data_IF_944266943690
#
_entry.id   IF_944266943690
#
_cell.length_a   1.000
_cell.length_b   1.000
_cell.length_c   1.000
_cell.angle_alpha   90.00
_cell.angle_beta   90.00
_cell.angle_gamma   90.00
#
_symmetry.space_group_name_H-M   'P 1'
#
loop_
_entity.id
_entity.type
_entity.pdbx_description
1 polymer ?
#
# COMPACT_ATOMS: atom_id res chain seq x y z
N UNK A 1 10.83 -11.35 -10.80
CA UNK A 1 11.52 -10.58 -10.21
C UNK A 1 12.46 -10.45 -10.30
N UNK A 2 13.76 -11.80 -10.16
CA UNK A 2 15.14 -12.13 -10.47
C UNK A 2 15.43 -12.14 -11.61
N UNK A 3 14.67 -12.48 -12.88
CA UNK A 3 14.64 -12.77 -13.81
C UNK A 3 14.53 -11.61 -14.44
N UNK A 4 13.85 -10.33 -14.63
CA UNK A 4 13.55 -9.12 -14.74
C UNK A 4 14.92 -8.05 -13.81
N UNK A 5 15.03 -8.59 -13.01
CA UNK A 5 16.09 -8.05 -12.47
C UNK A 5 17.75 -8.17 -12.92
N UNK A 6 17.96 -9.53 -13.73
CA UNK A 6 18.83 -10.20 -14.09
C UNK A 6 18.70 -9.79 -15.38
N UNK A 7 17.89 -9.11 -15.93
CA UNK A 7 17.67 -8.84 -17.46
C UNK A 7 18.03 -7.44 -17.91
N UNK A 8 17.64 -6.19 -16.74
CA UNK A 8 17.85 -4.49 -16.37
C UNK A 8 19.10 -4.65 -16.59
N UNK A 9 19.90 -5.41 -15.58
CA UNK A 9 21.29 -5.39 -15.67
C UNK A 9 21.85 -5.48 -17.20
N UNK A 10 21.91 -6.20 -17.92
CA UNK A 10 22.20 -6.23 -19.10
C UNK A 10 22.49 -4.80 -20.20
N UNK A 11 21.34 -3.53 -19.53
CA UNK A 11 20.72 -2.66 -20.54
C UNK A 11 21.46 -1.11 -19.86
N UNK A 12 21.81 -1.28 -18.48
CA UNK A 12 21.99 0.23 -17.85
C UNK A 12 23.18 0.16 -16.44
N UNK A 13 23.43 1.28 -16.06
CA UNK A 13 24.89 0.85 -14.60
C UNK A 13 24.87 0.09 -13.91
N UNK A 14 25.72 -1.05 -14.36
CA UNK A 14 25.75 -2.35 -13.38
C UNK A 14 25.84 -2.64 -12.12
N UNK A 15 24.62 -3.22 -11.19
CA UNK A 15 25.20 -3.50 -10.26
C UNK A 15 26.36 -4.58 -10.10
N UNK A 16 27.28 -4.13 -9.26
CA UNK A 16 28.75 -5.47 -9.32
C UNK A 16 27.59 -6.78 -8.76
N UNK A 17 27.93 -7.99 -9.02
CA UNK A 17 27.52 -9.16 -8.73
C UNK A 17 27.42 -9.41 -6.78
N UNK A 18 28.63 -8.83 -6.74
CA UNK A 18 28.82 -8.97 -5.18
C UNK A 18 27.93 -7.83 -4.26
N UNK A 19 26.66 -6.95 -4.88
CA UNK A 19 25.72 -6.07 -4.49
C UNK A 19 24.62 -6.40 -4.98
N UNK A 20 24.16 -7.23 -5.51
CA UNK A 20 22.86 -8.02 -5.96
C UNK A 20 22.57 -8.95 -4.77
N UNK A 21 22.93 -10.10 -3.96
CA UNK A 21 22.09 -9.87 -2.60
C UNK A 21 21.37 -9.35 -1.98
N UNK A 22 22.69 -8.16 -1.32
CA UNK A 22 22.24 -7.39 -0.82
C UNK A 22 21.05 -6.28 -0.68
N UNK A 23 21.31 -6.10 -2.56
CA UNK A 23 20.15 -5.34 -3.08
C UNK A 23 19.07 -6.08 -2.97
N UNK A 24 18.39 -6.86 -3.64
CA UNK A 24 17.68 -8.31 -3.15
C UNK A 24 16.71 -7.96 -1.93
N UNK A 25 17.87 -8.64 -1.13
CA UNK A 25 17.76 -8.83 0.60
C UNK A 25 16.98 -7.52 0.84
N UNK A 26 16.70 -6.15 0.72
CA UNK A 26 16.33 -5.18 0.81
C UNK A 26 15.45 -4.63 0.27
N UNK A 27 14.97 -5.03 -1.08
CA UNK A 27 14.03 -5.46 -1.97
C UNK A 27 12.34 -6.26 -0.89
N UNK A 28 13.23 -7.67 -0.64
CA UNK A 28 12.49 -8.57 -0.62
C UNK A 28 11.79 -8.21 0.92
N UNK A 29 12.78 -7.86 1.91
CA UNK A 29 12.70 -7.54 3.01
C UNK A 29 12.00 -6.06 3.31
N UNK A 30 12.43 -4.85 2.69
CA UNK A 30 11.34 -4.05 2.61
C UNK A 30 9.67 -4.46 1.99
N UNK A 31 9.72 -4.99 1.14
CA UNK A 31 8.53 -5.09 0.71
C UNK A 31 7.56 -5.80 1.50
N UNK A 32 7.66 -7.22 2.04
CA UNK A 32 7.01 -7.92 2.72
C UNK A 32 6.89 -7.31 4.10
N UNK A 33 7.54 -6.72 4.54
CA UNK A 33 7.47 -6.01 6.12
C UNK A 33 6.22 -4.55 5.98
N UNK A 34 6.38 -4.11 5.03
CA UNK A 34 5.98 -2.69 4.69
C UNK A 34 4.26 -3.27 4.19
N UNK A 35 4.45 -3.79 3.09
CA UNK A 35 3.05 -4.27 2.13
C UNK A 35 2.09 -4.82 3.39
N UNK A 36 2.84 -6.24 4.29
CA UNK A 36 1.84 -7.00 5.47
C UNK A 36 1.33 -5.88 6.33
N UNK A 37 2.29 -5.10 6.88
CA UNK A 37 1.80 -3.71 7.40
C UNK A 37 0.80 -2.90 7.17
N UNK A 38 0.65 -2.51 5.63
CA UNK A 38 -0.45 -1.67 5.11
C UNK A 38 -1.60 -3.27 5.03
N UNK A 39 -1.50 -3.94 4.29
CA UNK A 39 -2.48 -4.91 4.58
C UNK A 39 -3.58 -4.94 5.77
N UNK A 40 -3.00 -5.23 6.85
CA UNK A 40 -3.32 -5.38 8.30
C UNK A 40 -4.17 -4.33 8.68
N UNK A 41 -3.81 -3.24 8.55
CA UNK A 41 -4.34 -1.70 8.66
C UNK A 41 -5.25 -2.02 7.67
N UNK A 42 -5.56 -1.75 6.22
CA UNK A 42 -6.40 -1.90 5.65
C UNK A 42 -7.68 -2.29 6.08
N UNK A 43 -7.68 -3.98 6.24
CA UNK A 43 -8.22 -5.46 6.95
C UNK A 43 -8.69 -4.10 8.44
N UNK A 44 -8.30 -3.37 9.59
CA UNK A 44 -8.78 -3.15 10.38
C UNK A 44 -9.62 -2.14 10.06
N UNK A 45 -9.41 -0.99 9.08
CA UNK A 45 -10.11 -0.40 8.44
C UNK A 45 -11.88 -0.47 8.09
N UNK A 46 -11.62 -1.76 7.09
CA UNK A 46 -12.66 -2.77 6.77
C UNK A 46 -13.97 -2.97 7.92
N UNK A 47 -12.75 -3.51 9.39
CA UNK A 47 -13.36 -3.96 10.44
C UNK A 47 -14.48 -3.14 10.70
N UNK A 48 -13.69 -1.69 11.27
CA UNK A 48 -14.52 -0.50 12.43
C UNK A 48 -15.10 0.31 11.29
N UNK A 49 -14.95 0.28 10.12
CA UNK A 49 -15.80 1.35 9.27
C UNK A 49 -16.30 0.67 8.47
N UNK A 50 -17.75 -0.24 8.98
CA UNK A 50 -18.27 -0.87 7.90
C UNK A 50 -19.48 0.03 6.62
N UNK A 51 -19.83 1.19 6.82
CA UNK A 51 -20.46 2.19 5.67
C UNK A 51 -19.13 2.15 5.02
N UNK A 52 -17.76 2.53 5.08
CA UNK A 52 -16.35 2.31 4.10
C UNK A 52 -16.80 1.32 3.21
N UNK A 53 -16.73 0.10 4.32
CA UNK A 53 -16.52 -1.62 3.51
C UNK A 53 -17.80 -1.38 2.30
N UNK A 54 -19.21 -0.52 3.20
CA UNK A 54 -20.19 -0.63 2.11
C UNK A 54 -19.95 -0.18 0.76
N UNK A 55 -19.62 1.07 1.09
CA UNK A 55 -19.23 2.09 -0.31
C UNK A 55 -18.14 1.61 -1.01
N UNK A 56 -17.45 1.28 -0.93
CA UNK A 56 -16.18 0.41 -1.47
C UNK A 56 -16.89 -0.73 -2.24
N UNK A 57 -17.56 -1.87 -1.54
CA UNK A 57 -18.31 -2.91 -2.34
C UNK A 57 -19.45 -2.18 -3.18
N UNK A 58 -19.99 -1.14 -2.77
CA UNK A 58 -21.10 -0.49 -3.97
C UNK A 58 -20.21 0.06 -5.23
N UNK A 59 -18.97 0.54 -4.83
CA UNK A 59 -18.56 1.16 -5.73
C UNK A 59 -17.94 0.13 -7.24
N UNK A 60 -17.24 -0.53 -5.98
CA UNK A 60 -16.42 -1.91 -7.16
C UNK A 60 -17.69 -2.86 -8.06
N UNK A 61 -19.11 -3.25 -7.46
CA UNK A 61 -20.06 -3.68 -7.67
C UNK A 61 -20.18 -2.86 -9.18
N UNK A 62 -20.41 -1.95 -9.32
CA UNK A 62 -21.63 -0.75 -10.16
C UNK A 62 -20.16 -1.07 -11.58
N UNK A 63 -18.93 -0.66 -10.96
CA UNK A 63 -18.01 -0.25 -11.81
C UNK A 63 -17.67 -1.67 -12.83
N UNK A 64 -17.30 -2.83 -11.96
CA UNK A 64 -16.24 -3.58 -11.84
C UNK A 64 -17.59 -4.91 -12.39
N UNK A 65 -18.49 -4.97 -12.17
CA UNK A 65 -19.61 -5.65 -12.20
C UNK A 65 -19.66 -7.40 -11.40
N UNK A 66 -20.29 -8.27 -11.45
CA UNK A 66 -19.75 -9.68 -10.81
C UNK A 66 -19.46 -10.54 -11.38
N UNK A 67 -19.72 -10.30 -12.66
CA UNK A 67 -19.10 -11.12 -13.65
C UNK A 67 -17.32 -11.47 -13.94
N UNK A 68 -16.52 -10.55 -13.23
CA UNK A 68 -15.19 -10.36 -13.62
C UNK A 68 -14.66 -10.26 -12.25
N UNK A 69 -13.59 -10.62 -11.54
CA UNK A 69 -12.86 -9.79 -10.78
C UNK A 69 -12.22 -8.59 -11.04
N UNK A 70 -11.64 -7.23 -10.39
CA UNK A 70 -11.48 -6.03 -10.88
C UNK A 70 -9.94 -6.71 -10.83
N UNK A 71 -9.22 -5.33 -11.97
CA UNK A 71 -7.55 -5.72 -12.54
C UNK A 71 -7.16 -4.23 -12.18
N UNK A 72 -5.89 -4.23 -12.69
CA UNK A 72 -5.36 -2.72 -12.73
C UNK A 72 -5.85 -1.76 -13.23
N UNK A 73 -6.31 -2.46 -14.64
CA UNK A 73 -6.93 -0.94 -15.48
C UNK A 73 -8.38 -0.35 -15.33
N UNK A 74 -9.31 -0.64 -14.19
CA UNK A 74 -10.21 -0.37 -13.36
C UNK A 74 -9.94 0.45 -12.05
N UNK A 75 -8.54 0.97 -12.03
CA UNK A 75 -7.76 1.62 -11.06
C UNK A 75 -8.02 3.54 -11.61
N UNK A 76 -8.39 3.79 -12.32
CA UNK A 76 -8.83 5.20 -12.83
C UNK A 76 -10.24 5.30 -12.65
N UNK A 77 -11.27 4.36 -12.18
CA UNK A 77 -12.72 4.17 -12.49
C UNK A 77 -13.10 4.28 -10.92
N UNK A 78 -12.39 3.60 -9.56
CA UNK A 78 -12.74 3.63 -8.43
C UNK A 78 -12.15 4.26 -7.74
N UNK A 79 -12.68 5.74 -7.80
CA UNK A 79 -12.19 6.74 -6.83
C UNK A 79 -12.10 6.45 -5.48
N UNK A 80 -13.63 5.98 -5.17
CA UNK A 80 -13.31 5.56 -3.39
C UNK A 80 -12.36 4.67 -2.79
N UNK A 81 -12.52 3.47 -3.79
CA UNK A 81 -11.11 2.45 -2.93
C UNK A 81 -9.40 3.48 -2.83
N UNK A 82 -9.42 4.10 -4.40
CA UNK A 82 -8.31 5.00 -4.67
C UNK A 82 -8.41 5.72 -2.92
N UNK A 83 -9.15 6.52 -2.62
CA UNK A 83 -9.61 7.61 -1.33
C UNK A 83 -9.40 6.58 -0.23
N UNK A 84 -10.34 5.83 -0.15
CA UNK A 84 -9.77 4.60 0.85
C UNK A 84 -8.09 4.72 1.41
N UNK A 85 -7.47 4.04 0.17
CA UNK A 85 -6.16 3.81 0.41
C UNK A 85 -5.47 4.61 0.79
N UNK A 86 -5.35 6.08 0.45
CA UNK A 86 -5.10 7.44 0.63
C UNK A 86 -5.18 7.62 2.55
N UNK A 87 -6.67 7.83 2.04
CA UNK A 87 -6.81 8.00 4.08
C UNK A 87 -6.32 6.94 4.87
N UNK A 88 -6.12 5.55 4.31
CA UNK A 88 -5.20 4.34 5.12
C UNK A 88 -4.24 4.78 5.51
N UNK A 89 -3.24 5.40 4.15
CA UNK A 89 -1.73 5.84 4.38
C UNK A 89 -2.00 7.10 5.39
N UNK A 90 -2.72 7.88 4.92
CA UNK A 90 -2.72 9.13 5.77
C UNK A 90 -3.11 8.43 7.42
N UNK A 91 -3.93 7.93 7.62
CA UNK A 91 -4.51 7.94 9.43
C UNK A 91 -3.59 6.79 9.95
N UNK A 92 -3.10 6.04 9.20
CA UNK A 92 -2.26 5.29 9.97
C UNK A 92 -1.04 5.47 10.20
N UNK A 93 -0.35 6.21 9.22
CA UNK A 93 0.52 6.84 9.01
C UNK A 93 2.06 5.70 9.16
N UNK A 94 1.63 4.48 8.85
CA UNK A 94 2.01 3.04 9.16
C UNK A 94 3.76 3.29 9.26
N UNK A 95 4.18 4.29 8.34
CA UNK A 95 5.94 4.46 8.45
C UNK A 95 5.96 5.63 8.99
N UNK A 96 5.20 5.96 10.64
CA UNK A 96 5.53 7.47 10.96
C UNK A 96 6.52 8.10 11.01
N UNK A 97 7.90 7.77 10.70
CA UNK A 97 9.04 8.03 10.86
C UNK A 97 10.27 7.34 9.85
N UNK A 98 10.70 8.32 8.76
CA UNK A 98 11.80 7.45 8.10
C UNK A 98 12.80 7.08 8.58
N UNK A 99 13.66 6.08 7.87
CA UNK A 99 14.95 5.48 8.12
C UNK A 99 15.56 6.96 8.44
N UNK A 100 17.15 7.05 9.37
CA UNK A 100 17.32 8.14 9.81
C UNK A 100 17.93 8.56 8.88
N UNK A 101 17.67 9.88 8.32
CA UNK A 101 19.05 10.31 7.17
C UNK A 101 20.13 11.27 8.48
N UNK A 102 21.10 11.30 7.38
CA UNK A 102 22.26 12.15 7.75
C UNK A 102 22.87 13.33 6.60
N UNK A 103 22.92 14.33 7.15
CA UNK A 103 23.69 15.90 6.63
C UNK A 103 24.82 15.40 6.22
N UNK A 104 24.85 15.90 4.14
CA UNK A 104 26.33 15.35 3.71
C UNK A 104 27.34 16.21 4.22
N UNK A 105 26.50 17.87 4.30
CA UNK A 105 27.21 18.79 4.51
C UNK A 105 26.47 19.89 6.06
N UNK A 106 27.08 21.31 6.24
CA UNK A 106 26.51 21.87 6.94
C UNK A 106 25.63 22.43 6.34
N UNK A 107 24.68 22.53 6.86
CA UNK A 107 22.93 23.21 6.23
C UNK A 107 21.97 23.77 7.06
N UNK A 108 21.08 24.58 6.53
CA UNK A 108 20.21 25.19 7.01
C UNK A 108 18.51 24.90 6.82
N UNK A 109 18.30 24.67 7.82
CA UNK A 109 16.94 24.28 8.00
C UNK A 109 15.53 25.70 8.85
N UNK A 110 14.78 26.21 7.86
CA UNK A 110 14.12 27.30 8.94
C UNK A 110 15.02 27.90 9.61
N UNK A 111 15.92 28.54 8.98
CA UNK A 111 17.02 29.50 9.87
C UNK A 111 18.30 28.56 10.77
N UNK A 112 17.89 27.55 10.70
CA UNK A 112 19.05 26.62 11.91
C UNK A 112 20.07 26.11 11.12
N UNK A 113 20.85 26.21 11.55
CA UNK A 113 22.38 25.96 11.31
C UNK A 113 22.56 23.74 11.71
N UNK A 114 22.72 23.21 10.61
CA UNK A 114 22.57 21.63 11.06
C UNK A 114 24.08 21.42 10.41
N UNK A 115 24.83 20.96 11.36
CA UNK A 115 26.11 20.63 10.78
C UNK A 115 26.02 19.38 10.26
N UNK A 116 27.41 19.42 9.18
CA UNK A 116 27.64 17.97 8.74
C UNK A 116 27.34 16.82 9.93
N UNK A 117 27.04 15.56 9.51
CA UNK A 117 27.16 14.47 9.49
C UNK A 117 26.15 14.36 10.86
N UNK A 118 25.26 15.25 10.91
CA UNK A 118 24.00 14.97 11.70
C UNK A 118 22.95 14.10 11.76
N UNK A 119 22.64 13.22 12.37
CA UNK A 119 21.59 12.52 12.15
C UNK A 119 20.26 12.96 12.04
N UNK A 120 18.91 13.00 11.18
CA UNK A 120 18.02 13.54 11.32
C UNK A 120 16.83 12.68 10.75
N UNK A 121 15.79 12.94 11.76
CA UNK A 121 14.43 11.90 11.67
C UNK A 121 13.09 13.15 10.86
N UNK A 122 13.02 12.31 9.94
CA UNK A 122 11.33 13.24 9.13
C UNK A 122 10.63 12.39 9.91
N UNK A 123 9.64 12.78 10.33
CA UNK A 123 8.28 12.71 10.67
C UNK A 123 7.27 13.00 9.99
N UNK A 124 7.17 11.76 9.30
CA UNK A 124 5.92 12.05 8.27
C UNK A 124 4.86 11.85 8.94
N UNK A 125 4.68 11.39 10.12
CA UNK A 125 3.29 11.50 10.65
C UNK A 125 2.57 12.87 10.72
N UNK A 126 3.30 13.46 12.01
CA UNK A 126 3.39 15.11 12.04
C UNK A 126 2.49 15.90 10.59
N UNK A 127 3.14 15.40 9.27
CA UNK A 127 2.90 16.16 8.25
C UNK A 127 1.32 15.62 7.92
N UNK A 128 0.95 14.22 8.32
CA UNK A 128 -0.44 13.19 7.83
C UNK A 128 -1.49 13.73 8.78
N UNK A 129 -1.06 14.33 10.18
CA UNK A 129 -1.97 14.64 11.64
C UNK A 129 -2.02 16.27 11.52
N UNK A 130 -1.01 17.25 10.22
CA UNK A 130 -1.16 18.86 10.81
C UNK A 130 -2.81 19.23 10.65
N UNK A 131 -3.21 19.99 11.71
CA UNK A 131 -4.68 20.41 11.60
C UNK A 131 -4.64 21.42 11.09
N UNK A 132 -3.34 22.13 10.26
CA UNK A 132 -3.46 23.12 10.00
C UNK A 132 -3.78 22.69 8.07
N UNK A 133 -3.07 21.60 7.77
CA UNK A 133 -3.44 21.09 6.24
C UNK A 133 -4.53 20.24 6.61
N UNK A 134 -4.81 19.15 7.57
CA UNK A 134 -5.94 18.11 7.43
C UNK A 134 -6.56 18.51 8.60
N UNK A 135 -8.35 18.69 8.28
CA UNK A 135 -8.94 18.68 8.80
C UNK A 135 -9.86 18.04 9.52
N UNK A 136 -10.13 17.92 10.65
CA UNK A 136 -10.02 16.41 11.44
C UNK A 136 -9.27 15.32 11.56
N UNK A 137 -7.91 15.50 11.64
CA UNK A 137 -6.50 14.87 11.22
C UNK A 137 -6.90 13.45 11.96
N UNK A 138 -7.49 13.44 13.09
CA UNK A 138 -7.75 12.09 14.01
C UNK A 138 -9.18 11.41 13.68
N UNK A 139 -10.07 11.64 12.56
CA UNK A 139 -11.03 11.26 12.20
C UNK A 139 -10.77 10.47 11.01
N UNK A 140 -11.21 8.73 10.83
CA UNK A 140 -10.63 8.15 9.37
C UNK A 140 -12.03 8.78 8.44
N UNK A 141 -12.08 9.53 7.49
CA UNK A 141 -12.62 9.95 6.72
C UNK A 141 -12.29 9.49 4.86
N UNK A 142 -12.44 8.51 4.25
CA UNK A 142 -11.96 8.47 2.84
C UNK A 142 -12.60 9.62 1.84
N UNK A 143 -13.62 10.28 2.45
CA UNK A 143 -14.19 11.13 1.37
C UNK A 143 -13.40 12.22 1.46
N UNK A 144 -12.99 12.71 2.63
CA UNK A 144 -11.51 13.87 2.40
C UNK A 144 -10.90 13.64 0.87
N UNK A 145 -10.50 12.60 -0.02
CA UNK A 145 -10.08 12.62 -0.83
C UNK A 145 -10.65 12.52 -2.04
N UNK A 146 -12.34 12.72 -2.53
CA UNK A 146 -12.93 13.30 -3.36
C UNK A 146 -12.97 14.91 -3.36
N UNK A 147 -13.05 14.95 -4.70
CA UNK A 147 -13.71 16.22 -4.83
C UNK A 147 -15.21 16.29 -4.61
N UNK A 148 -15.88 17.32 -5.56
CA UNK A 148 -17.83 17.87 -5.30
C UNK A 148 -18.35 16.59 -6.27
N UNK A 149 -17.18 16.08 -7.01
CA UNK A 149 -18.14 15.36 -8.66
C UNK A 149 -17.53 13.44 -8.18
N UNK A 150 -17.39 13.25 -6.91
CA UNK A 150 -16.58 12.04 -6.34
C UNK A 150 -15.39 11.85 -7.14
N UNK A 151 -14.53 12.45 -7.70
CA UNK A 151 -13.24 12.33 -8.37
C UNK A 151 -12.23 12.20 -7.32
N UNK A 152 -10.99 11.53 -7.78
CA UNK A 152 -9.96 11.79 -6.59
C UNK A 152 -9.68 13.03 -6.82
N UNK A 153 -8.84 13.46 -5.52
CA UNK A 153 -8.50 15.21 -5.60
C UNK A 153 -7.24 14.44 -5.72
N UNK A 154 -6.07 14.94 -6.83
CA UNK A 154 -4.75 14.65 -6.87
C UNK A 154 -3.79 15.78 -5.92
N UNK A 155 -4.52 16.71 -5.71
CA UNK A 155 -3.24 17.86 -5.02
C UNK A 155 -3.49 17.24 -3.22
N UNK A 156 -4.50 16.62 -2.84
CA UNK A 156 -4.72 16.08 -1.32
C UNK A 156 -4.07 14.68 -2.07
N UNK A 157 -4.35 14.07 -2.50
CA UNK A 157 -3.84 12.67 -2.41
C UNK A 157 -1.79 12.64 -2.76
N UNK A 158 -1.28 13.81 -3.04
CA UNK A 158 -0.02 13.80 -3.14
C UNK A 158 0.43 14.44 -1.92
N UNK A 159 -0.15 15.10 -1.41
CA UNK A 159 -0.11 15.80 -0.14
C UNK A 159 0.36 14.49 1.27
N UNK A 160 -0.46 12.99 1.04
CA UNK A 160 0.30 12.60 1.79
C UNK A 160 1.41 11.83 1.84
N UNK A 161 2.00 12.03 3.12
CA UNK A 161 3.69 11.37 3.39
C UNK A 161 3.72 10.03 4.22
N UNK A 162 4.06 9.04 3.35
CA UNK A 162 3.95 7.69 3.48
C UNK A 162 5.46 7.12 2.60
N UNK A 163 5.73 7.46 1.53
CA UNK A 163 6.80 7.06 0.83
C UNK A 163 7.83 8.04 1.04
N UNK A 164 8.36 9.04 1.70
CA UNK A 164 9.24 9.59 1.75
C UNK A 164 9.93 10.82 0.58
N UNK A 165 10.33 11.96 0.68
CA UNK A 165 10.34 12.25 -0.69
C UNK A 165 12.26 12.49 -0.82
N UNK A 166 11.87 13.07 -1.64
CA UNK A 166 13.81 13.38 -2.33
C UNK A 166 14.84 11.87 -2.72
N UNK A 167 15.85 12.43 -2.51
CA UNK A 167 16.86 10.89 -2.71
C UNK A 167 16.71 9.95 -1.98
N UNK A 168 15.87 9.79 -0.99
CA UNK A 168 15.85 8.32 -0.60
C UNK A 168 14.31 8.42 -0.25
N UNK A 169 13.78 8.67 -0.78
CA UNK A 169 12.22 8.18 -1.19
C UNK A 169 11.84 7.09 -1.69
N UNK A 170 11.19 6.12 -1.37
CA UNK A 170 10.61 4.50 -1.24
C UNK A 170 10.69 4.14 -3.19
N UNK A 171 11.62 3.35 -3.26
CA UNK A 171 11.52 2.97 -4.85
C UNK A 171 10.34 1.95 -5.30
N UNK A 172 9.68 1.64 -4.73
CA UNK A 172 8.57 0.82 -4.59
C UNK A 172 7.41 1.22 -5.02
N UNK A 173 7.29 2.61 -4.56
CA UNK A 173 5.94 3.03 -4.18
C UNK A 173 4.87 2.98 -5.09
N UNK A 174 4.81 2.86 -6.50
CA UNK A 174 4.13 2.64 -7.23
C UNK A 174 3.84 1.16 -7.42
N UNK A 175 4.56 0.04 -7.25
CA UNK A 175 4.35 -1.44 -7.02
C UNK A 175 3.99 -1.68 -5.87
N UNK A 176 4.10 -0.64 -4.64
CA UNK A 176 3.05 -0.86 -3.32
C UNK A 176 1.86 -0.46 -3.61
N UNK A 177 1.71 1.44 -4.00
CA UNK A 177 0.21 1.31 -4.86
C UNK A 177 -0.75 0.37 -5.64
N UNK A 178 0.19 -0.17 -6.56
CA UNK A 178 -0.70 -1.28 -7.05
C UNK A 178 -1.22 -2.53 -6.44
N UNK A 179 -0.08 -2.80 -5.92
CA UNK A 179 -0.26 -4.31 -5.11
C UNK A 179 -1.59 -3.87 -3.92
N UNK A 180 -1.14 -2.68 -3.10
CA UNK A 180 -2.73 -2.40 -2.11
C UNK A 180 -3.90 -2.28 -3.15
N UNK A 181 -3.67 -1.57 -4.38
CA UNK A 181 -5.01 -1.11 -5.11
C UNK A 181 -6.03 -2.97 -5.19
N UNK A 182 -5.10 -3.65 -6.03
CA UNK A 182 -5.67 -5.33 -6.23
C UNK A 182 -5.96 -5.72 -5.11
N UNK A 183 -5.21 -5.91 -4.07
CA UNK A 183 -5.49 -6.63 -2.65
C UNK A 183 -6.68 -6.22 -2.40
N UNK A 184 -6.63 -4.86 -2.26
CA UNK A 184 -8.08 -4.33 -1.30
C UNK A 184 -9.40 -4.56 -2.41
N UNK A 185 -9.07 -4.73 -3.77
CA UNK A 185 -10.46 -4.49 -5.17
C UNK A 185 -10.90 -5.62 -4.93
N UNK A 186 -10.36 -6.79 -4.83
CA UNK A 186 -10.54 -8.32 -4.60
C UNK A 186 -11.20 -8.63 -3.88
N UNK A 187 -10.17 -7.80 -2.64
CA UNK A 187 -10.92 -8.94 -1.10
C UNK A 187 -12.25 -8.10 -0.83
N UNK A 188 -12.78 -6.85 -1.07
CA UNK A 188 -13.50 -6.25 -0.89
C UNK A 188 -14.88 -6.70 -1.73
N UNK A 189 -14.28 -6.74 -3.20
CA UNK A 189 -15.32 -7.78 -4.58
C UNK A 189 -15.58 -9.12 -3.74
N UNK A 190 -14.84 -9.41 -3.31
CA UNK A 190 -15.61 -11.12 -3.23
C UNK A 190 -15.65 -11.22 -1.68
N UNK A 191 -15.24 -10.70 -0.77
CA UNK A 191 -15.41 -10.70 1.01
C UNK A 191 -16.01 -9.93 1.55
N UNK A 192 -16.94 -10.33 2.70
CA UNK A 192 -17.49 -9.02 3.59
C UNK A 192 -16.80 -9.62 5.29
N UNK A 193 -16.01 -8.55 5.49
CA UNK A 193 -15.25 -8.29 6.74
C UNK A 193 -16.06 -7.79 7.78
N UNK A 194 -16.12 -8.61 9.06
CA UNK A 194 -17.25 -8.09 10.45
C UNK A 194 -15.96 -8.55 11.15
N UNK A 195 -16.08 -7.27 12.46
CA UNK A 195 -15.36 -7.41 13.29
C UNK A 195 -15.74 -8.62 14.25
N UNK A 196 -15.09 -9.40 14.89
CA UNK A 196 -15.30 -10.77 15.92
C UNK A 196 -16.17 -9.97 17.08
N UNK A 197 -17.46 -10.37 17.42
CA UNK A 197 -18.02 -9.71 18.49
C UNK A 197 -17.58 -9.97 19.83
N UNK A 198 -17.08 -10.84 19.97
CA UNK A 198 -16.19 -11.17 21.13
C UNK A 198 -15.47 -10.07 21.75
N UNK A 199 -14.56 -9.56 20.40
CA UNK A 199 -13.12 -8.99 20.30
C UNK A 199 -13.96 -7.74 20.45
N UNK A 200 -13.60 -6.11 21.10
CA UNK A 200 -13.35 -4.88 20.04
C UNK A 200 -12.01 -4.75 19.55
N UNK A 201 -12.04 -4.16 18.41
CA UNK A 201 -11.52 -4.47 17.36
C UNK A 201 -10.71 -3.10 17.43
N UNK A 202 -9.69 -3.24 18.54
CA UNK A 202 -8.80 -1.89 18.90
C UNK A 202 -7.79 -1.47 17.68
N UNK A 203 -7.73 -0.55 18.07
CA UNK A 203 -6.26 -0.09 17.35
C UNK A 203 -4.81 0.16 17.66
N UNK A 204 -4.99 -0.78 18.88
CA UNK A 204 -3.49 -1.18 19.70
C UNK A 204 -2.58 -1.75 18.38
N UNK A 205 -0.84 -1.18 18.36
CA UNK A 205 0.16 -1.28 18.23
C UNK A 205 1.33 -1.48 18.71
N UNK A 206 2.17 -1.91 17.75
CA UNK A 206 3.25 -2.12 18.14
C UNK A 206 4.23 -0.79 17.58
N UNK A 207 5.23 -0.73 17.80
CA UNK A 207 5.93 0.74 16.83
C UNK A 207 7.18 0.61 16.92
N UNK A 208 7.62 0.13 15.78
CA UNK A 208 8.97 -0.19 15.72
C UNK A 208 9.74 0.80 14.28
N UNK A 209 9.88 0.55 12.84
CA UNK A 209 10.03 1.62 11.81
C UNK A 209 8.50 1.83 11.16
N UNK A 210 7.80 0.69 11.34
CA UNK A 210 6.60 -0.05 11.28
C UNK A 210 5.57 0.59 12.11
N UNK A 211 4.56 0.83 11.94
CA UNK A 211 3.58 0.73 13.11
C UNK A 211 2.51 -0.71 13.13
N UNK A 212 2.81 -1.74 13.63
CA UNK A 212 2.44 -2.93 13.28
C UNK A 212 0.86 -3.18 14.20
N UNK A 213 -0.40 -3.58 13.82
CA UNK A 213 -1.35 -3.96 14.56
C UNK A 213 -1.40 -5.07 15.74
N UNK A 214 -1.37 -4.54 16.88
CA UNK A 214 -1.22 -6.23 17.67
C UNK A 214 -2.48 -7.13 17.19
N UNK A 215 -2.49 -8.41 17.78
CA UNK A 215 -2.88 -9.47 16.90
C UNK A 215 -4.14 -9.24 17.12
N UNK A 216 -5.58 -9.64 16.32
CA UNK A 216 -6.58 -9.24 16.07
C UNK A 216 -6.99 -10.05 15.43
N UNK A 217 -8.51 -10.78 15.57
CA UNK A 217 -9.25 -11.68 14.72
C UNK A 217 -10.51 -10.65 13.89
N UNK A 218 -10.59 -11.53 12.71
CA UNK A 218 -11.73 -10.72 11.90
C UNK A 218 -12.47 -12.30 11.01
N UNK A 219 -13.48 -12.17 11.07
CA UNK A 219 -14.63 -12.68 10.68
C UNK A 219 -14.78 -12.29 9.00
N UNK A 220 -14.21 -13.30 7.72
CA UNK A 220 -14.24 -13.38 7.03
C UNK A 220 -15.49 -14.56 5.91
N UNK A 221 -16.24 -13.50 5.09
CA UNK A 221 -17.20 -14.19 4.60
C UNK A 221 -17.42 -14.25 3.25
N UNK A 222 -17.34 -15.04 2.28
CA UNK A 222 -18.01 -14.78 1.03
C UNK A 222 -18.89 -14.00 0.63
N UNK A 223 -19.06 -13.05 -0.46
CA UNK A 223 -19.95 -12.49 -0.85
C UNK A 223 -20.58 -13.19 -1.85
N UNK A 224 -20.17 -13.92 -2.55
CA UNK A 224 -20.61 -15.35 -3.55
C UNK A 224 -19.66 -16.05 -3.45
N UNK A 225 -20.23 -17.41 -4.47
CA UNK A 225 -19.08 -18.44 -5.16
C UNK A 225 -17.79 -18.38 -5.41
N UNK A 226 -16.86 -19.03 -4.75
CA UNK A 226 -15.35 -18.73 -5.45
C UNK A 226 -14.74 -18.83 -6.76
N UNK A 227 -15.91 -19.22 -7.67
CA UNK A 227 -15.74 -19.63 -9.04
C UNK A 227 -15.04 -18.63 -10.03
N UNK A 228 -15.07 -17.06 -9.48
CA UNK A 228 -13.80 -16.58 -10.08
C UNK A 228 -12.83 -16.82 -9.69
N UNK A 229 -12.61 -16.79 -8.22
CA UNK A 229 -11.06 -16.83 -8.09
C UNK A 229 -10.45 -18.18 -8.66
N UNK A 230 -11.59 -18.66 -8.14
CA UNK A 230 -10.99 -20.38 -8.60
C UNK A 230 -10.35 -20.90 -10.37
N UNK A 231 -11.33 -19.85 -11.21
CA UNK A 231 -10.96 -19.57 -12.57
C UNK A 231 -9.79 -19.08 -12.86
N UNK A 232 -9.89 -18.09 -11.99
CA UNK A 232 -8.73 -17.06 -12.19
C UNK A 232 -7.21 -18.28 -11.33
N UNK A 233 -7.27 -18.78 -10.50
CA UNK A 233 -6.21 -19.56 -10.14
C UNK A 233 -5.65 -20.34 -11.00
N UNK A 234 -7.01 -21.08 -11.26
CA UNK A 234 -6.11 -22.05 -12.92
C UNK A 234 -6.09 -21.43 -13.86
N UNK A 235 -6.19 -20.26 -14.60
CA UNK A 235 -6.20 -19.66 -15.73
C UNK A 235 -4.26 -19.35 -15.01
N UNK A 236 -3.50 -18.70 -14.23
CA UNK A 236 -2.61 -18.51 -13.77
C UNK A 236 -2.05 -19.70 -13.47
N UNK A 237 -2.06 -20.71 -12.90
CA UNK A 237 -1.42 -22.55 -12.95
C UNK A 237 -1.19 -22.50 -14.74
N UNK A 238 -2.43 -22.49 -15.26
CA UNK A 238 -1.91 -22.90 -17.25
C UNK A 238 -0.66 -21.87 -17.52
N UNK A 239 -0.91 -20.61 -17.56
CA UNK A 239 -0.13 -19.61 -17.76
C UNK A 239 1.26 -20.19 -17.11
N UNK A 240 1.57 -20.29 -16.23
CA UNK A 240 2.75 -20.74 -15.68
C UNK A 240 3.44 -22.02 -16.29
N UNK A 241 2.61 -23.28 -16.31
CA UNK A 241 3.16 -24.18 -17.01
C UNK A 241 3.52 -23.92 -18.36
N UNK A 242 2.62 -23.37 -19.08
CA UNK A 242 2.75 -22.96 -20.95
C UNK A 242 4.71 -22.11 -20.91
N UNK A 243 4.84 -21.49 -19.86
CA UNK A 243 5.49 -20.22 -19.75
C UNK A 243 7.18 -21.36 -19.31
N UNK A 244 7.09 -22.55 -18.34
CA UNK A 244 7.62 -23.52 -17.92
C UNK A 244 7.68 -24.44 -19.28
N UNK A 245 7.15 -24.92 -19.96
CA UNK A 245 7.60 -25.57 -21.06
C UNK A 245 7.84 -25.00 -22.32
N UNK A 246 7.98 -23.86 -22.63
CA UNK A 246 8.42 -22.33 -23.74
C UNK A 246 9.83 -22.82 -23.25
N UNK A 247 10.38 -22.55 -21.68
CA UNK A 247 12.10 -22.08 -21.54
C UNK A 247 12.60 -23.86 -21.55
N UNK A 248 11.71 -24.92 -21.32
CA UNK A 248 12.33 -26.13 -21.36
C UNK A 248 12.44 -26.38 -22.91
N UNK A 249 11.93 -25.93 -24.11
CA UNK A 249 12.16 -26.19 -25.47
C UNK A 249 12.99 -25.23 -26.41
N UNK A 250 13.52 -23.84 -25.41
CA UNK A 250 14.70 -23.73 -26.08
C UNK A 250 16.01 -23.45 -25.50
N UNK A 251 16.03 -24.67 -24.46
CA UNK A 251 17.69 -25.22 -23.88
C UNK A 251 17.96 -26.70 -24.94
#
# INVERSE_FOLDING_TARGET
MMDAFIRLQREQPRLQLEHVPATVTDIFGASQDTLSTALQWLVIFLIRYPKVQAKMQEEVDRIVGRDRLPCAEDQPHLHYIMAFLYESMRFSSFVPVTIPHATTTNTFIMGYLIPKDTVIFINQWSVNHDPAKWSNPEDFDPARFLDENGFINKDLTSSVMIFSLGKRRCIGEELSKMQLFLFTSILVHQCNFTANPNEDPKMDFTYGLTIKPKPFTVNVTLRDTMDLLDKAVQRLQAEKTANENHQSANT
#
